data_IF_803733098204
#
_entry.id   IF_803733098204
#
_cell.length_a   1.000
_cell.length_b   1.000
_cell.length_c   1.000
_cell.angle_alpha   90.00
_cell.angle_beta   90.00
_cell.angle_gamma   90.00
#
_symmetry.space_group_name_H-M   'P 1'
#
loop_
_entity.id
_entity.type
_entity.pdbx_description
1 polymer ?
#
# COMPACT_ATOMS: atom_id res chain seq x y z
N UNK A 1 -5.21 9.05 6.46
CA UNK A 1 -4.91 9.31 8.21
C UNK A 1 -5.37 7.98 8.68
N UNK A 2 -3.95 7.08 9.32
CA UNK A 2 -4.03 5.91 9.96
C UNK A 2 -3.24 6.66 11.02
N UNK A 3 -4.16 6.78 12.48
CA UNK A 3 -4.08 6.79 13.66
C UNK A 3 -3.57 5.42 14.20
N UNK A 4 -2.82 5.11 14.85
CA UNK A 4 -1.87 4.37 15.83
C UNK A 4 -2.42 4.44 16.64
N UNK A 5 -3.29 3.58 17.79
CA UNK A 5 -3.40 3.72 18.53
C UNK A 5 -2.08 2.65 19.47
N UNK A 6 -1.49 3.30 20.47
CA UNK A 6 -0.49 2.65 21.49
C UNK A 6 -1.32 2.01 22.86
N UNK A 7 -1.00 0.95 22.66
CA UNK A 7 -1.89 0.19 24.07
C UNK A 7 -0.95 0.31 25.08
N UNK A 8 -0.95 1.13 26.01
CA UNK A 8 -1.24 1.09 27.69
C UNK A 8 -1.42 0.46 28.51
N UNK A 9 -0.44 -0.65 29.28
CA UNK A 9 -0.86 -1.25 30.57
C UNK A 9 -0.87 -0.28 31.64
N UNK A 10 -1.83 -0.66 32.79
CA UNK A 10 -1.51 0.67 33.92
C UNK A 10 -0.25 -0.46 34.62
N UNK A 11 0.47 0.21 35.34
CA UNK A 11 0.90 -0.28 36.65
C UNK A 11 0.73 0.51 37.84
N UNK A 12 0.49 -0.37 38.98
CA UNK A 12 -0.56 -0.07 39.81
C UNK A 12 0.34 0.88 40.74
N UNK A 13 -0.26 1.58 42.01
CA UNK A 13 -0.39 2.90 42.70
C UNK A 13 0.39 2.47 43.85
N UNK A 14 1.66 2.40 44.31
CA UNK A 14 2.29 2.71 45.20
C UNK A 14 2.27 3.97 46.33
N UNK A 15 1.30 4.42 47.36
CA UNK A 15 1.62 5.41 48.32
C UNK A 15 2.95 5.45 49.16
N UNK A 16 3.77 6.25 49.04
CA UNK A 16 4.54 6.45 50.16
C UNK A 16 5.39 7.98 50.23
N UNK A 17 5.12 8.13 51.45
CA UNK A 17 5.25 9.35 52.15
C UNK A 17 6.75 10.38 52.10
N UNK A 18 6.61 11.53 52.17
CA UNK A 18 7.69 12.70 52.84
C UNK A 18 9.03 12.49 51.86
N UNK A 19 9.15 14.22 51.03
CA UNK A 19 10.02 14.53 50.87
C UNK A 19 9.53 16.18 50.01
N UNK A 20 9.19 16.89 50.34
CA UNK A 20 8.93 18.33 49.76
C UNK A 20 10.35 19.35 50.22
N UNK A 21 10.95 19.00 49.41
CA UNK A 21 12.28 19.98 49.33
C UNK A 21 12.00 20.99 48.14
N UNK A 22 11.95 22.26 48.55
CA UNK A 22 11.65 22.92 47.67
C UNK A 22 12.96 23.65 47.06
N UNK A 23 12.05 23.24 45.78
CA UNK A 23 13.30 23.05 44.78
C UNK A 23 13.74 24.90 43.99
N UNK A 24 13.17 25.75 44.54
CA UNK A 24 13.25 27.41 44.98
C UNK A 24 14.52 27.92 45.07
N UNK A 25 15.74 27.11 45.20
CA UNK A 25 16.99 27.73 45.52
C UNK A 25 17.88 27.28 44.58
N UNK A 26 17.31 26.59 43.65
CA UNK A 26 18.76 26.69 42.80
C UNK A 26 19.03 27.89 41.21
N UNK A 27 20.10 28.57 41.95
CA UNK A 27 19.94 29.53 40.87
C UNK A 27 20.08 28.71 39.56
N UNK A 28 19.84 29.59 38.44
CA UNK A 28 19.40 28.69 36.77
C UNK A 28 20.37 28.50 36.54
N UNK A 29 20.55 27.14 35.71
CA UNK A 29 21.51 26.42 35.54
C UNK A 29 22.04 27.30 34.25
N UNK A 30 23.62 27.93 34.10
CA UNK A 30 23.76 28.50 33.31
C UNK A 30 23.16 28.42 31.56
N UNK A 31 23.12 29.27 31.03
CA UNK A 31 22.75 28.86 29.56
C UNK A 31 23.93 28.21 28.96
N UNK A 32 23.37 27.21 27.89
CA UNK A 32 24.32 26.23 27.48
C UNK A 32 25.54 27.47 26.69
N UNK A 33 25.55 28.64 26.44
CA UNK A 33 26.20 29.15 25.76
C UNK A 33 27.40 30.29 26.54
N UNK A 34 26.85 29.52 28.06
CA UNK A 34 28.38 30.04 29.24
C UNK A 34 29.24 29.79 29.10
N UNK A 35 29.76 28.77 28.49
CA UNK A 35 30.87 28.00 28.11
C UNK A 35 31.37 27.79 26.63
N UNK A 36 30.88 28.45 25.67
CA UNK A 36 31.66 28.83 24.57
C UNK A 36 33.08 28.91 24.71
N UNK A 37 33.69 28.41 25.24
CA UNK A 37 35.33 28.41 25.29
C UNK A 37 35.48 28.77 23.35
N UNK A 38 35.53 29.67 22.71
CA UNK A 38 35.61 30.01 21.43
C UNK A 38 36.14 28.60 20.77
N UNK A 39 35.56 28.07 20.19
CA UNK A 39 36.20 26.29 19.66
C UNK A 39 37.10 26.92 18.21
N UNK A 40 37.37 28.03 18.33
CA UNK A 40 38.34 28.72 16.89
C UNK A 40 39.44 29.15 17.98
N UNK A 41 40.65 28.02 17.94
CA UNK A 41 41.71 27.65 18.19
C UNK A 41 42.60 29.14 17.21
N UNK A 42 42.17 29.26 16.43
CA UNK A 42 42.27 30.47 15.44
C UNK A 42 42.45 32.16 16.33
N UNK A 43 41.83 32.32 17.20
CA UNK A 43 41.06 33.95 18.02
C UNK A 43 42.21 33.76 18.79
N UNK A 44 42.90 33.24 18.86
CA UNK A 44 43.94 33.39 20.18
C UNK A 44 45.08 34.02 19.25
N UNK A 45 45.19 33.72 18.14
CA UNK A 45 46.22 34.21 16.68
C UNK A 45 46.23 35.64 16.38
N UNK A 46 45.13 35.83 16.76
CA UNK A 46 44.33 37.32 16.11
C UNK A 46 44.92 38.36 17.14
N UNK A 47 45.18 38.27 17.88
CA UNK A 47 46.07 39.28 18.80
C UNK A 47 47.81 39.65 18.97
N UNK A 48 48.16 37.96 18.17
CA UNK A 48 49.42 38.63 17.86
C UNK A 48 49.24 38.85 16.16
N UNK A 49 49.92 40.22 15.97
CA UNK A 49 49.96 41.11 14.89
C UNK A 49 51.18 40.70 13.70
N UNK A 50 51.15 39.80 13.74
CA UNK A 50 52.65 39.04 13.41
C UNK A 50 52.20 39.12 11.57
N UNK A 51 53.11 38.52 10.71
CA UNK A 51 52.96 38.41 9.18
C UNK A 51 52.07 37.53 8.82
N UNK A 52 51.04 37.39 7.87
CA UNK A 52 49.96 36.41 7.70
C UNK A 52 50.56 35.06 7.80
N UNK A 53 50.20 34.28 8.11
CA UNK A 53 51.11 32.66 7.77
C UNK A 53 50.64 32.26 6.61
N UNK A 54 51.17 32.08 5.35
CA UNK A 54 50.66 31.17 4.13
C UNK A 54 49.97 30.07 4.87
N UNK A 55 48.65 29.63 4.17
CA UNK A 55 47.92 28.52 4.40
C UNK A 55 48.29 27.33 2.65
N UNK A 56 49.28 26.48 3.88
CA UNK A 56 49.55 25.37 2.87
C UNK A 56 48.46 24.92 2.17
N UNK A 57 48.76 24.08 1.12
CA UNK A 57 47.71 22.94 0.77
C UNK A 57 47.85 22.10 0.01
N UNK A 58 47.49 20.71 0.34
CA UNK A 58 48.20 19.39 -0.14
C UNK A 58 48.36 19.60 -1.58
N UNK A 59 47.69 19.98 -2.25
CA UNK A 59 48.39 20.42 -3.74
C UNK A 59 49.59 21.54 -4.31
N UNK A 60 49.82 22.28 -3.23
CA UNK A 60 50.73 23.84 -3.27
C UNK A 60 51.73 23.40 -3.27
N UNK A 61 52.69 22.90 -3.64
CA UNK A 61 54.71 22.98 -3.33
C UNK A 61 55.08 24.53 -2.02
N UNK A 62 55.89 23.83 -1.38
CA UNK A 62 56.44 24.55 -0.55
C UNK A 62 57.08 26.12 -1.23
N UNK A 63 56.90 27.33 -1.38
CA UNK A 63 57.55 28.31 -1.49
C UNK A 63 59.58 27.85 -1.37
N UNK A 64 60.10 28.48 -1.89
CA UNK A 64 61.72 28.83 -1.52
C UNK A 64 61.84 29.75 -0.71
N UNK A 65 61.09 30.65 -0.18
CA UNK A 65 60.96 31.38 0.76
C UNK A 65 60.48 31.02 2.27
N UNK A 66 60.21 30.01 2.43
CA UNK A 66 59.45 28.93 3.79
C UNK A 66 61.04 28.76 4.75
N UNK A 67 60.42 28.93 5.57
CA UNK A 67 61.76 28.93 6.73
C UNK A 67 62.09 27.53 6.61
N UNK A 68 60.83 26.51 6.24
CA UNK A 68 61.19 24.92 6.48
C UNK A 68 61.29 24.50 5.37
N UNK A 69 61.71 24.75 3.86
CA UNK A 69 61.90 24.70 2.44
C UNK A 69 63.67 25.10 3.18
N UNK A 70 64.00 26.38 3.69
CA UNK A 70 65.85 26.39 3.69
C UNK A 70 66.41 25.79 4.93
N UNK A 71 65.42 24.95 5.84
CA UNK A 71 65.95 24.43 6.68
C UNK A 71 66.11 23.19 6.51
N UNK A 72 65.32 22.39 5.37
CA UNK A 72 65.34 21.34 4.71
C UNK A 72 66.75 21.37 3.92
N UNK A 73 66.64 22.04 2.63
CA UNK A 73 67.95 22.48 2.17
C UNK A 73 69.11 22.19 3.14
N UNK A 74 68.68 23.11 3.98
CA UNK A 74 70.48 23.08 4.80
C UNK A 74 70.63 22.06 5.31
N UNK A 75 69.85 20.74 5.54
CA UNK A 75 70.11 19.46 5.97
C UNK A 75 70.41 18.32 4.71
N UNK A 76 70.19 19.12 3.66
CA UNK A 76 70.63 18.43 2.31
C UNK A 76 69.59 17.48 1.66
N UNK A 77 68.51 17.97 1.81
CA UNK A 77 67.17 17.81 1.24
C UNK A 77 66.90 18.85 -0.07
N UNK A 78 66.92 18.03 -1.27
CA UNK A 78 66.78 19.08 -2.57
C UNK A 78 65.17 18.57 -2.92
N UNK A 79 64.55 19.58 -3.55
CA UNK A 79 62.96 19.56 -3.81
C UNK A 79 63.18 18.51 -4.85
N UNK A 80 62.00 17.23 -4.36
CA UNK A 80 61.50 16.73 -5.23
C UNK A 80 62.46 15.47 -4.84
N UNK A 81 63.10 15.39 -4.03
CA UNK A 81 64.17 14.16 -3.07
C UNK A 81 63.21 13.47 -2.46
N UNK A 82 62.91 12.17 -2.18
CA UNK A 82 62.02 12.01 -0.82
C UNK A 82 63.28 11.48 -0.20
N UNK A 83 62.28 11.76 0.92
CA UNK A 83 62.81 11.82 2.52
C UNK A 83 63.10 10.11 3.00
N UNK A 84 64.56 9.79 3.86
CA UNK A 84 64.56 8.51 3.93
C UNK A 84 66.14 8.36 4.08
N UNK A 85 66.43 7.15 4.31
CA UNK A 85 67.83 6.69 4.29
C UNK A 85 68.10 5.71 3.39
N UNK A 86 67.38 5.17 2.72
CA UNK A 86 67.37 4.58 1.58
C UNK A 86 66.58 5.58 -0.16
N UNK A 87 66.16 6.10 0.66
CA UNK A 87 65.62 7.74 -0.52
C UNK A 87 64.24 6.61 -1.36
N UNK A 88 63.21 5.69 -0.21
CA UNK A 88 62.05 4.82 -0.87
C UNK A 88 60.83 5.77 -0.13
N UNK A 89 61.01 7.03 0.39
CA UNK A 89 60.00 7.86 1.04
C UNK A 89 58.93 8.11 -0.15
N UNK A 90 57.44 8.99 0.55
CA UNK A 90 57.22 9.17 -0.83
C UNK A 90 57.46 10.69 -0.89
N UNK A 91 57.34 11.39 -2.31
CA UNK A 91 57.63 12.51 -2.31
C UNK A 91 56.41 13.43 -2.52
N UNK A 92 54.90 12.94 -2.71
CA UNK A 92 53.56 13.56 -2.30
C UNK A 92 52.87 12.96 -1.07
N UNK A 93 52.29 14.28 -0.62
CA UNK A 93 51.39 14.15 0.27
C UNK A 93 50.74 12.98 0.20
N UNK A 94 49.98 12.27 1.76
CA UNK A 94 48.51 11.13 1.45
C UNK A 94 47.50 12.34 1.04
N UNK A 95 46.60 11.90 -0.14
CA UNK A 95 45.64 12.54 0.16
C UNK A 95 44.73 11.84 0.75
N UNK A 96 44.05 12.77 1.55
CA UNK A 96 42.50 12.36 2.66
C UNK A 96 41.74 13.18 2.40
N UNK A 97 40.60 12.36 2.66
CA UNK A 97 39.27 13.01 2.60
C UNK A 97 38.72 12.86 3.95
N UNK A 98 38.73 14.13 4.07
CA UNK A 98 38.03 14.89 5.40
C UNK A 98 36.37 14.31 5.43
N UNK A 99 35.77 13.36 5.99
CA UNK A 99 34.69 12.90 5.72
C UNK A 99 33.72 13.67 6.61
N UNK A 100 33.13 14.65 5.79
CA UNK A 100 31.74 15.62 6.18
C UNK A 100 30.41 14.80 6.78
N UNK A 101 30.33 14.06 6.33
CA UNK A 101 29.00 13.12 6.71
C UNK A 101 28.89 12.26 8.31
N UNK A 102 28.17 12.92 8.76
CA UNK A 102 27.61 11.51 9.91
C UNK A 102 27.06 10.16 9.95
N UNK A 103 27.18 9.76 8.82
CA UNK A 103 27.17 8.81 8.33
C UNK A 103 28.19 7.42 8.90
N UNK A 104 27.99 6.49 9.18
CA UNK A 104 28.98 5.14 9.63
C UNK A 104 29.59 5.18 8.36
N UNK A 105 31.00 4.57 8.76
CA UNK A 105 31.90 4.10 7.80
C UNK A 105 30.98 3.12 7.50
N UNK A 106 31.06 2.53 5.89
CA UNK A 106 30.42 1.66 5.42
C UNK A 106 29.14 1.36 4.94
N UNK A 107 27.97 2.12 5.41
CA UNK A 107 26.83 2.12 5.35
C UNK A 107 26.65 2.50 3.76
N UNK A 108 27.51 3.67 3.46
CA UNK A 108 26.84 3.51 1.53
C UNK A 108 27.16 2.71 1.29
N UNK A 109 27.90 1.99 1.29
CA UNK A 109 28.02 0.49 0.32
C UNK A 109 27.24 -0.42 0.74
N UNK A 110 26.84 -0.80 1.63
CA UNK A 110 25.46 -1.55 2.20
C UNK A 110 24.06 -0.94 1.12
N UNK A 111 23.66 0.54 1.45
CA UNK A 111 22.59 1.25 0.89
C UNK A 111 22.86 1.07 -0.76
N UNK A 112 24.10 0.80 -1.18
CA UNK A 112 24.61 0.81 -2.94
C UNK A 112 24.11 -1.00 -3.37
N UNK A 113 24.33 -1.52 -2.22
CA UNK A 113 23.97 -3.23 -2.79
C UNK A 113 22.41 -3.73 -1.60
N UNK A 114 21.99 -2.44 -1.04
CA UNK A 114 20.36 -2.47 -1.03
C UNK A 114 19.78 -1.91 -2.02
N UNK A 115 20.45 -1.34 -2.78
CA UNK A 115 19.60 -0.26 -4.19
C UNK A 115 19.97 -1.56 -5.15
N UNK A 116 20.79 -1.80 -5.42
CA UNK A 116 21.03 -2.58 -6.36
C UNK A 116 19.92 -4.14 -6.37
N UNK A 117 19.84 -4.64 -5.58
CA UNK A 117 18.90 -5.67 -5.05
C UNK A 117 17.87 -5.11 -5.37
N UNK A 118 16.95 -3.98 -4.88
CA UNK A 118 15.58 -3.61 -5.04
C UNK A 118 15.59 -3.23 -6.31
N UNK A 119 16.28 -2.43 -7.14
CA UNK A 119 15.88 -1.52 -8.00
C UNK A 119 16.84 -2.30 -9.67
N UNK A 120 17.06 -3.80 -9.42
CA UNK A 120 17.87 -4.78 -10.40
C UNK A 120 17.03 -4.90 -11.41
N UNK A 121 15.75 -4.50 -11.03
CA UNK A 121 14.37 -5.15 -11.90
C UNK A 121 13.71 -3.95 -11.51
N UNK A 122 13.23 -3.17 -12.94
CA UNK A 122 11.81 -2.28 -12.98
C UNK A 122 10.72 -3.14 -12.97
N UNK A 123 9.68 -2.83 -11.47
CA UNK A 123 8.47 -3.82 -11.32
C UNK A 123 7.63 -3.81 -12.44
N UNK A 124 7.75 -4.88 -12.69
CA UNK A 124 6.54 -4.44 -14.08
C UNK A 124 5.17 -4.58 -14.62
N UNK A 125 5.14 -4.09 -15.27
CA UNK A 125 3.46 -3.55 -14.78
C UNK A 125 2.83 -5.04 -14.96
N UNK A 126 1.41 -5.29 -13.91
CA UNK A 126 0.78 -6.21 -14.21
C UNK A 126 -0.02 -6.82 -15.53
N UNK A 127 0.23 -5.93 -16.57
CA UNK A 127 0.01 -6.23 -18.10
C UNK A 127 1.17 -6.88 -18.49
N UNK A 128 1.91 -6.47 -18.29
CA UNK A 128 3.20 -7.11 -18.89
C UNK A 128 3.31 -8.71 -18.27
N UNK A 129 3.66 -8.92 -17.01
CA UNK A 129 3.51 -9.99 -16.34
C UNK A 129 2.23 -11.07 -16.73
N UNK A 130 1.27 -10.54 -17.12
CA UNK A 130 -0.09 -11.79 -17.36
C UNK A 130 0.32 -11.94 -18.54
N UNK A 131 0.75 -11.03 -19.66
CA UNK A 131 1.42 -11.45 -21.24
C UNK A 131 2.74 -12.57 -21.04
N UNK A 132 3.27 -12.59 -19.97
CA UNK A 132 4.37 -13.85 -20.47
C UNK A 132 4.22 -15.07 -19.57
N UNK A 133 3.16 -14.93 -18.75
CA UNK A 133 2.68 -15.76 -17.57
C UNK A 133 1.77 -17.24 -18.45
N UNK A 134 2.23 -18.11 -18.21
CA UNK A 134 1.62 -19.97 -19.02
C UNK A 134 0.61 -19.79 -18.76
N UNK A 135 -0.17 -20.93 -19.05
CA UNK A 135 -1.21 -20.90 -19.31
C UNK A 135 -1.70 -21.56 -17.56
N UNK A 136 -1.12 -22.09 -16.97
CA UNK A 136 -1.12 -22.82 -15.28
C UNK A 136 -1.04 -21.80 -14.47
N UNK A 137 -0.26 -20.68 -15.33
CA UNK A 137 0.07 -20.00 -13.68
C UNK A 137 -1.54 -18.27 -13.62
N UNK A 138 -1.76 -18.02 -15.10
CA UNK A 138 -2.71 -17.55 -15.18
C UNK A 138 -4.36 -18.43 -14.75
N UNK A 139 -4.68 -19.73 -14.91
CA UNK A 139 -5.70 -20.51 -14.13
C UNK A 139 -5.27 -20.15 -13.19
N UNK A 140 -4.15 -20.60 -11.87
CA UNK A 140 -3.82 -20.31 -10.89
C UNK A 140 -4.48 -19.00 -10.14
N UNK A 141 -3.82 -17.86 -10.51
CA UNK A 141 -4.28 -16.80 -10.23
C UNK A 141 -5.69 -16.65 -10.30
N UNK A 142 -6.22 -17.04 -11.40
CA UNK A 142 -7.59 -17.32 -11.59
C UNK A 142 -8.68 -17.77 -10.74
N UNK A 143 -7.89 -18.62 -10.39
CA UNK A 143 -8.69 -19.59 -9.06
C UNK A 143 -8.28 -18.71 -7.59
N UNK A 144 -7.22 -18.54 -7.05
CA UNK A 144 -7.03 -17.39 -6.33
C UNK A 144 -7.45 -16.45 -5.84
N UNK A 145 -8.22 -15.39 -7.36
CA UNK A 145 -9.12 -14.35 -7.07
C UNK A 145 -10.57 -15.27 -6.93
N UNK A 146 -11.00 -16.44 -7.67
CA UNK A 146 -12.05 -16.63 -7.60
C UNK A 146 -12.19 -17.07 -6.03
N UNK A 147 -11.88 -17.66 -5.42
CA UNK A 147 -11.54 -17.82 -3.52
C UNK A 147 -11.92 -17.07 -3.38
N UNK A 148 -10.51 -15.83 -3.28
CA UNK A 148 -10.96 -14.85 -2.57
C UNK A 148 -12.06 -13.66 -3.11
N UNK A 149 -12.71 -14.01 -3.85
CA UNK A 149 -14.20 -13.56 -4.49
C UNK A 149 -14.98 -14.24 -3.73
N UNK A 150 -14.90 -15.66 -3.68
CA UNK A 150 -16.20 -16.35 -3.11
C UNK A 150 -15.62 -15.98 -1.40
N UNK A 151 -15.12 -16.05 -0.97
CA UNK A 151 -14.70 -16.16 0.40
C UNK A 151 -15.01 -14.35 0.47
N UNK A 152 -15.39 -13.61 0.26
CA UNK A 152 -15.70 -11.82 0.04
C UNK A 152 -17.10 -12.27 0.39
N UNK A 153 -17.61 -13.05 -0.73
CA UNK A 153 -19.34 -13.11 -0.70
C UNK A 153 -19.36 -13.81 0.50
N UNK A 154 -19.15 -14.88 0.55
CA UNK A 154 -19.33 -15.64 1.66
C UNK A 154 -19.31 -14.78 3.57
N UNK A 155 -18.42 -13.76 3.35
CA UNK A 155 -18.42 -12.78 4.47
C UNK A 155 -19.24 -11.69 4.35
N UNK A 156 -19.85 -11.19 3.49
CA UNK A 156 -20.67 -9.95 2.98
C UNK A 156 -22.50 -10.67 3.22
N UNK A 157 -22.64 -12.28 2.40
CA UNK A 157 -23.65 -13.25 3.21
C UNK A 157 -23.86 -12.74 4.38
N UNK A 158 -22.90 -13.23 4.99
CA UNK A 158 -23.36 -13.76 6.42
C UNK A 158 -23.35 -12.18 7.49
N UNK A 159 -22.57 -11.47 6.77
CA UNK A 159 -22.53 -9.74 7.36
C UNK A 159 -24.05 -9.21 7.07
N UNK A 160 -24.63 -9.23 6.00
CA UNK A 160 -25.99 -8.91 5.39
C UNK A 160 -27.34 -9.17 6.04
N UNK A 161 -27.14 -9.97 7.50
CA UNK A 161 -27.82 -10.20 8.25
C UNK A 161 -28.02 -9.39 9.35
N UNK A 162 -27.16 -8.29 9.08
CA UNK A 162 -26.96 -7.23 10.63
C UNK A 162 -27.03 -6.32 9.84
N UNK A 163 -27.08 -5.64 8.41
CA UNK A 163 -27.04 -4.84 7.65
C UNK A 163 -28.14 -3.88 7.33
N UNK A 164 -28.41 -2.60 7.76
CA UNK A 164 -29.65 -1.91 7.49
C UNK A 164 -29.33 -1.41 5.97
N UNK A 165 -30.57 -1.75 5.44
CA UNK A 165 -30.19 -1.19 4.01
C UNK A 165 -30.85 0.70 3.78
N UNK A 166 -31.68 1.02 5.03
CA UNK A 166 -32.57 2.26 5.30
C UNK A 166 -31.50 3.19 5.26
N UNK A 167 -30.83 2.71 6.94
CA UNK A 167 -29.70 3.43 7.45
C UNK A 167 -28.22 3.72 7.11
N UNK A 168 -27.95 2.47 6.04
CA UNK A 168 -26.58 2.17 5.70
C UNK A 168 -25.41 2.12 7.02
N UNK A 169 -26.13 1.13 7.92
CA UNK A 169 -25.47 1.31 8.97
C UNK A 169 -25.07 -0.19 9.28
N UNK A 170 -24.21 -1.14 9.29
CA UNK A 170 -23.55 -2.47 10.04
C UNK A 170 -23.28 -2.90 11.48
N UNK A 171 -24.11 -3.21 11.83
CA UNK A 171 -24.09 -3.91 13.30
C UNK A 171 -23.39 -5.41 13.49
N UNK A 172 -22.88 -5.19 14.78
CA UNK A 172 -21.78 -6.17 14.76
C UNK A 172 -22.50 -7.66 15.63
N UNK A 173 -23.75 -7.25 16.03
CA UNK A 173 -24.48 -8.31 17.06
C UNK A 173 -25.95 -8.10 16.37
N UNK A 174 -26.62 -8.96 16.82
CA UNK A 174 -28.12 -9.36 16.02
C UNK A 174 -28.91 -8.65 17.64
N UNK A 175 -28.62 -8.35 18.66
CA UNK A 175 -28.79 -7.15 19.49
C UNK A 175 -28.72 -6.29 19.55
N UNK A 176 -27.91 -5.49 18.41
CA UNK A 176 -28.12 -4.07 18.49
C UNK A 176 -28.84 -4.08 16.89
N UNK A 177 -28.81 -4.89 16.16
CA UNK A 177 -29.65 -4.48 14.76
C UNK A 177 -31.31 -4.35 15.13
N UNK A 178 -31.87 -5.56 16.07
CA UNK A 178 -32.89 -5.30 16.21
C UNK A 178 -33.19 -4.28 17.09
N UNK A 179 -32.62 -3.96 18.23
CA UNK A 179 -32.69 -2.27 18.97
C UNK A 179 -32.76 -1.48 17.70
N UNK A 180 -32.28 -1.37 17.02
CA UNK A 180 -31.77 -0.31 16.00
C UNK A 180 -33.36 -0.60 14.73
N UNK A 181 -33.79 -1.32 14.50
CA UNK A 181 -34.67 -1.89 13.57
C UNK A 181 -36.34 -1.66 14.21
N UNK A 182 -36.16 -1.53 15.68
CA UNK A 182 -37.28 -0.65 16.56
C UNK A 182 -37.51 -0.10 16.60
N UNK A 183 -36.17 1.12 16.69
CA UNK A 183 -36.10 2.37 17.20
C UNK A 183 -36.86 3.54 16.18
N UNK A 184 -37.59 4.38 16.95
CA UNK A 184 -38.53 5.84 16.75
C UNK A 184 -37.83 6.25 15.34
N UNK A 185 -36.43 6.24 15.14
CA UNK A 185 -35.94 6.98 14.26
C UNK A 185 -35.61 6.13 13.06
N UNK A 186 -35.82 4.90 13.16
CA UNK A 186 -35.57 3.68 11.78
C UNK A 186 -37.06 3.83 11.05
N UNK A 187 -37.93 3.85 11.89
CA UNK A 187 -39.56 3.80 11.71
C UNK A 187 -39.75 4.96 11.03
N UNK A 188 -39.19 6.16 11.65
CA UNK A 188 -39.45 7.49 10.54
C UNK A 188 -38.62 7.77 9.70
N UNK A 189 -37.19 6.86 9.40
CA UNK A 189 -36.55 6.98 8.12
C UNK A 189 -37.31 6.27 6.94
N UNK A 190 -37.73 4.89 7.29
CA UNK A 190 -38.75 3.78 6.37
C UNK A 190 -39.75 4.25 6.12
N UNK A 191 -40.91 5.23 7.28
CA UNK A 191 -41.96 6.02 6.28
C UNK A 191 -41.74 7.04 5.00
N UNK A 192 -40.62 7.89 5.64
CA UNK A 192 -40.11 8.69 4.55
C UNK A 192 -39.86 8.43 3.61
N UNK A 193 -39.12 7.26 3.50
CA UNK A 193 -38.85 6.38 2.22
C UNK A 193 -39.32 5.84 1.19
N UNK A 194 -40.63 5.28 1.89
CA UNK A 194 -41.65 4.89 1.38
C UNK A 194 -42.58 6.13 0.42
N UNK A 195 -42.69 7.36 1.49
CA UNK A 195 -43.48 8.33 1.04
C UNK A 195 -43.16 8.84 -0.44
N UNK A 196 -41.24 8.98 -0.60
CA UNK A 196 -40.66 9.20 -1.26
C UNK A 196 -41.04 8.69 -2.28
N UNK A 197 -40.59 7.23 -1.84
CA UNK A 197 -40.83 6.23 -3.50
C UNK A 197 -42.07 6.43 -3.81
N UNK A 198 -43.13 6.77 -3.11
CA UNK A 198 -44.47 6.76 -3.41
C UNK A 198 -44.75 7.75 -4.89
N UNK A 199 -44.20 9.09 -4.01
CA UNK A 199 -43.98 10.44 -4.59
C UNK A 199 -43.30 10.20 -5.80
N UNK A 200 -42.38 9.19 -6.25
CA UNK A 200 -41.58 9.10 -7.35
C UNK A 200 -42.23 8.36 -8.19
N UNK A 201 -42.84 7.33 -7.89
CA UNK A 201 -43.82 6.56 -8.74
C UNK A 201 -44.76 7.64 -9.69
N UNK A 202 -44.16 8.98 -10.14
CA UNK A 202 -44.89 8.95 -11.18
C UNK A 202 -45.58 8.55 -12.60
N UNK A 203 -46.55 8.22 -13.12
CA UNK A 203 -46.59 6.99 -14.00
C UNK A 203 -45.44 6.58 -14.99
N UNK A 204 -45.09 5.25 -14.70
CA UNK A 204 -43.62 5.02 -15.21
C UNK A 204 -43.84 4.73 -16.30
N UNK A 205 -45.04 4.53 -16.94
CA UNK A 205 -45.12 4.22 -18.47
C UNK A 205 -44.86 5.22 -19.38
N UNK A 206 -45.54 6.61 -18.54
CA UNK A 206 -45.02 8.07 -19.39
C UNK A 206 -42.93 8.09 -19.56
N UNK A 207 -42.39 7.86 -18.36
CA UNK A 207 -41.41 8.10 -17.99
C UNK A 207 -40.04 6.85 -18.92
N UNK A 208 -40.95 5.66 -18.70
CA UNK A 208 -40.44 4.58 -20.01
C UNK A 208 -41.00 4.68 -20.84
N UNK A 209 -41.75 5.20 -21.31
CA UNK A 209 -41.88 5.50 -22.90
C UNK A 209 -41.16 6.83 -23.49
N UNK A 210 -40.66 7.41 -22.53
CA UNK A 210 -40.06 8.80 -22.81
C UNK A 210 -38.14 8.50 -23.19
N UNK A 211 -38.06 7.12 -21.99
CA UNK A 211 -36.76 7.12 -22.03
C UNK A 211 -36.64 5.79 -23.19
N UNK A 212 -37.36 4.93 -23.76
CA UNK A 212 -37.52 4.73 -24.74
C UNK A 212 -37.32 5.31 -26.32
N UNK A 213 -37.93 5.89 -26.12
CA UNK A 213 -37.77 6.90 -27.40
C UNK A 213 -36.01 7.99 -27.27
N UNK A 214 -36.01 7.81 -26.66
CA UNK A 214 -34.28 8.67 -25.87
C UNK A 214 -33.10 7.57 -26.72
N UNK A 215 -33.54 6.55 -25.73
CA UNK A 215 -32.62 5.41 -26.42
C UNK A 215 -32.64 4.88 -27.90
N UNK A 216 -33.66 5.03 -28.36
CA UNK A 216 -33.79 4.22 -29.86
C UNK A 216 -33.41 5.83 -30.80
N UNK A 217 -32.79 6.93 -30.40
CA UNK A 217 -32.38 7.89 -30.80
C UNK A 217 -31.36 7.83 -30.41
N UNK A 218 -30.52 7.28 -29.41
CA UNK A 218 -29.30 6.80 -28.94
C UNK A 218 -28.41 5.69 -29.74
N UNK A 219 -29.46 4.75 -29.74
CA UNK A 219 -28.84 3.55 -30.49
C UNK A 219 -28.89 3.99 -32.22
N UNK A 220 -29.25 5.11 -33.01
CA UNK A 220 -29.52 5.42 -34.08
C UNK A 220 -28.17 6.18 -34.24
N UNK A 221 -27.87 7.32 -33.47
CA UNK A 221 -26.83 7.68 -33.42
C UNK A 221 -25.43 7.22 -33.25
N UNK A 222 -25.14 6.16 -32.19
CA UNK A 222 -24.74 5.03 -31.80
C UNK A 222 -24.31 4.46 -33.22
N UNK A 223 -25.14 4.36 -34.02
CA UNK A 223 -25.11 3.17 -34.96
C UNK A 223 -24.69 4.27 -36.45
N UNK A 224 -24.94 5.27 -36.30
CA UNK A 224 -24.51 6.10 -37.31
C UNK A 224 -22.62 6.19 -36.72
N UNK A 225 -22.85 6.44 -35.72
CA UNK A 225 -20.93 6.76 -35.66
C UNK A 225 -20.33 5.56 -35.82
N UNK A 226 -20.81 4.53 -35.06
CA UNK A 226 -20.27 3.00 -35.93
C UNK A 226 -19.64 2.85 -37.17
N UNK A 227 -21.04 3.49 -37.88
CA UNK A 227 -21.25 3.26 -39.45
C UNK A 227 -20.15 3.88 -40.01
N UNK A 228 -19.59 5.32 -39.22
CA UNK A 228 -19.01 6.66 -39.72
C UNK A 228 -17.16 5.86 -39.70
N UNK A 229 -17.53 4.88 -38.72
CA UNK A 229 -15.72 4.43 -37.79
C UNK A 229 -15.40 3.22 -38.87
N UNK A 230 -16.37 2.98 -39.49
CA UNK A 230 -16.38 1.92 -40.34
C UNK A 230 -16.18 0.28 -39.73
N UNK A 231 -17.17 0.17 -38.21
CA UNK A 231 -17.42 -0.78 -37.64
C UNK A 231 -18.40 -1.83 -38.11
N UNK A 232 -18.90 -2.87 -39.12
CA UNK A 232 -20.15 -3.53 -39.51
C UNK A 232 -20.40 -4.13 -38.44
N UNK A 233 -21.61 -3.51 -37.98
CA UNK A 233 -22.11 -4.52 -37.08
C UNK A 233 -23.41 -4.97 -37.46
N UNK A 234 -23.47 -6.63 -37.05
CA UNK A 234 -24.22 -7.24 -38.05
C UNK A 234 -25.45 -7.58 -37.34
N UNK A 235 -26.21 -7.57 -38.02
CA UNK A 235 -27.73 -7.54 -37.78
C UNK A 235 -28.11 -9.18 -37.03
N UNK A 236 -28.49 -9.16 -36.01
CA UNK A 236 -28.69 -10.37 -35.42
C UNK A 236 -30.23 -11.25 -36.20
N UNK A 237 -29.98 -12.15 -37.00
CA UNK A 237 -31.04 -12.83 -37.56
C UNK A 237 -32.13 -13.47 -36.59
N UNK A 238 -33.41 -13.35 -36.38
CA UNK A 238 -34.47 -13.91 -35.80
C UNK A 238 -34.74 -15.16 -36.42
N UNK A 239 -34.31 -16.41 -35.77
CA UNK A 239 -35.18 -17.31 -36.53
C UNK A 239 -35.86 -18.11 -36.02
N UNK A 240 -37.24 -18.06 -35.84
CA UNK A 240 -37.90 -18.68 -35.75
C UNK A 240 -39.27 -18.97 -36.93
N UNK A 241 -39.21 -20.43 -37.32
CA UNK A 241 -40.66 -20.86 -37.68
C UNK A 241 -40.65 -22.28 -38.57
N UNK A 242 -40.85 -23.56 -37.64
CA UNK A 242 -41.41 -24.68 -37.96
C UNK A 242 -41.05 -24.98 -39.27
N UNK A 243 -40.73 -26.72 -39.39
CA UNK A 243 -41.44 -27.50 -40.49
C UNK A 243 -40.74 -28.93 -39.74
N UNK A 244 -41.66 -29.84 -39.33
CA UNK A 244 -41.74 -31.50 -39.65
C UNK A 244 -40.72 -32.23 -40.95
N UNK A 245 -40.45 -33.29 -40.81
CA UNK A 245 -41.12 -34.56 -41.59
C UNK A 245 -40.96 -36.07 -40.82
N UNK A 246 -41.84 -36.80 -41.54
CA UNK A 246 -42.39 -37.85 -41.11
C UNK A 246 -41.41 -39.31 -42.07
N UNK A 247 -40.95 -40.39 -41.79
CA UNK A 247 -41.05 -41.45 -42.56
C UNK A 247 -39.07 -41.92 -42.89
N UNK A 248 -39.36 -42.99 -42.09
CA UNK A 248 -38.68 -44.50 -42.63
C UNK A 248 -37.11 -44.63 -42.37
N UNK A 249 -36.47 -45.05 -41.31
CA UNK A 249 -36.40 -46.68 -40.95
C UNK A 249 -35.00 -46.96 -41.57
N UNK A 250 -33.74 -47.98 -41.04
CA UNK A 250 -33.91 -49.22 -40.38
C UNK A 250 -32.77 -49.02 -39.20
N UNK A 251 -33.15 -49.70 -38.47
CA UNK A 251 -31.99 -50.60 -37.24
C UNK A 251 -30.68 -50.44 -36.47
N UNK A 252 -30.65 -50.35 -35.55
CA UNK A 252 -29.34 -50.95 -34.97
C UNK A 252 -29.55 -50.70 -32.93
N UNK A 253 -29.69 -52.01 -32.34
CA UNK A 253 -29.72 -52.33 -30.99
C UNK A 253 -28.85 -51.98 -30.35
N UNK A 254 -28.69 -51.19 -29.26
CA UNK A 254 -28.36 -51.39 -27.55
C UNK A 254 -28.36 -50.69 -26.85
N UNK A 255 -29.27 -51.59 -25.61
CA UNK A 255 -29.48 -50.71 -24.16
C UNK A 255 -28.52 -50.39 -23.50
N UNK A 256 -28.81 -49.12 -22.73
CA UNK A 256 -28.68 -49.00 -21.14
C UNK A 256 -28.83 -47.44 -20.63
N UNK A 257 -30.16 -47.52 -19.88
CA UNK A 257 -29.99 -46.25 -19.10
C UNK A 257 -29.58 -46.67 -17.18
N UNK A 258 -28.78 -45.87 -17.02
CA UNK A 258 -29.06 -45.87 -15.26
C UNK A 258 -30.31 -45.35 -14.37
N UNK A 259 -31.21 -46.02 -13.47
CA UNK A 259 -31.83 -45.76 -13.42
C UNK A 259 -31.31 -44.83 -11.60
N UNK A 260 -32.25 -43.74 -11.83
CA UNK A 260 -32.77 -43.00 -10.49
C UNK A 260 -33.03 -43.52 -9.25
N UNK A 261 -32.98 -43.42 -7.87
CA UNK A 261 -33.74 -44.20 -6.96
C UNK A 261 -34.41 -43.43 -6.62
N UNK A 262 -35.65 -43.42 -6.44
CA UNK A 262 -37.22 -42.78 -5.37
C UNK A 262 -36.97 -43.48 -3.69
N UNK A 263 -36.75 -42.27 -2.99
CA UNK A 263 -36.94 -42.07 -1.38
C UNK A 263 -38.18 -42.14 -1.27
N UNK A 264 -38.52 -43.73 -0.59
CA UNK A 264 -39.88 -43.60 -0.46
C UNK A 264 -39.83 -43.52 1.26
N UNK A 265 -40.07 -42.21 2.24
CA UNK A 265 -40.50 -41.85 3.51
C UNK A 265 -41.81 -43.11 4.38
N UNK A 266 -41.50 -43.61 4.93
CA UNK A 266 -41.84 -44.68 5.73
C UNK A 266 -42.40 -44.04 6.91
N UNK A 267 -43.67 -43.40 7.22
CA UNK A 267 -44.35 -42.96 8.39
C UNK A 267 -45.20 -44.15 9.17
N UNK A 268 -44.07 -43.87 10.39
CA UNK A 268 -44.82 -45.03 11.44
C UNK A 268 -45.20 -44.14 12.47
N UNK A 269 -46.77 -44.97 12.80
CA UNK A 269 -47.32 -44.13 13.97
C UNK A 269 -48.12 -46.13 14.33
N UNK A 270 -48.10 -46.05 15.89
CA UNK A 270 -48.65 -46.54 16.41
C UNK A 270 -48.28 -47.93 17.16
N UNK A 271 -48.43 -47.86 18.57
CA UNK A 271 -48.61 -49.15 19.25
C UNK A 271 -47.81 -48.68 20.91
N UNK A 272 -48.79 -48.32 21.77
CA UNK A 272 -48.55 -48.03 23.17
C UNK A 272 -49.59 -49.22 23.52
N UNK A 273 -49.67 -50.70 24.04
CA UNK A 273 -49.99 -51.34 24.90
C UNK A 273 -49.82 -51.06 26.28
N UNK A 274 -51.31 -50.93 27.08
CA UNK A 274 -51.07 -51.09 28.75
C UNK A 274 -51.60 -52.25 28.50
N UNK A 275 -50.95 -52.83 29.99
CA UNK A 275 -51.48 -53.29 31.50
C UNK A 275 -52.67 -54.84 30.77
N UNK A 276 -52.15 -55.75 31.87
CA UNK A 276 -52.42 -57.38 31.93
C UNK A 276 -51.17 -57.70 32.89
#
# INVERSE_FOLDING_TARGET
MASSRSLKRPFPEDDGDSDDMSIVSRTPSPSPNSMDVDEDINKYDEYLRGSPREVITVETKIKPTNKGFAMLSKLGWSEGQPLGISGDGRVDPIPFQMKSDSTGVGKINQDVRMVETTVSQRRELDSERQHKETEDQRRARQDDAARRSALANELFDTLKSFYCSLCDKQFKNVTQYDEHTNSYAHHHKARFRDMQANVRIKPQDEVDKRKEKERKREERELRKIAAANGVKMAKPLNLMTTTSPEAAAESGESASQPSIPHVTSGNAHSGFKKSG
#
